data_IF_754169115279
#
_entry.id   IF_754169115279
#
_cell.length_a   1.000
_cell.length_b   1.000
_cell.length_c   1.000
_cell.angle_alpha   90.00
_cell.angle_beta   90.00
_cell.angle_gamma   90.00
#
_symmetry.space_group_name_H-M   'P 1'
#
loop_
_entity.id
_entity.type
_entity.pdbx_description
1 polymer ?
#
# COMPACT_ATOMS: atom_id res chain seq x y z
N UNK A 1 -7.58 17.72 9.38
CA UNK A 1 -7.12 16.59 9.23
C UNK A 1 -7.74 15.02 9.34
N UNK A 2 -7.67 14.88 10.77
CA UNK A 2 -8.49 13.74 11.51
C UNK A 2 -9.92 13.03 11.34
N UNK A 3 -10.82 13.95 10.04
CA UNK A 3 -12.22 13.84 10.11
C UNK A 3 -12.50 12.90 8.79
N UNK A 4 -11.68 12.57 8.26
CA UNK A 4 -11.62 11.42 6.86
C UNK A 4 -11.17 10.06 6.42
N UNK A 5 -10.43 9.83 7.83
CA UNK A 5 -10.18 8.24 8.27
C UNK A 5 -10.49 8.06 9.33
N UNK A 6 -10.94 6.91 10.12
CA UNK A 6 -10.66 5.82 11.44
C UNK A 6 -9.17 5.99 11.36
N UNK A 7 -8.92 6.31 12.82
CA UNK A 7 -7.51 5.07 13.23
C UNK A 7 -7.13 4.05 12.81
N UNK A 8 -8.35 3.37 13.15
CA UNK A 8 -8.32 1.61 11.66
C UNK A 8 -8.18 2.13 10.56
N UNK A 9 -8.90 2.69 9.48
CA UNK A 9 -8.40 2.78 8.02
C UNK A 9 -7.40 3.51 7.93
N UNK A 10 -6.27 4.32 9.02
CA UNK A 10 -5.60 5.01 8.88
C UNK A 10 -4.46 3.52 9.24
N UNK A 11 -4.88 2.78 10.27
CA UNK A 11 -3.43 1.85 10.35
C UNK A 11 -3.22 0.65 9.04
N UNK A 12 -4.34 0.34 8.24
CA UNK A 12 -4.62 -0.67 7.20
C UNK A 12 -3.69 0.26 6.23
N UNK A 13 -4.02 1.75 6.02
CA UNK A 13 -3.24 2.42 4.83
C UNK A 13 -2.28 2.33 5.22
N UNK A 14 -1.16 2.83 6.69
CA UNK A 14 0.16 2.23 7.11
C UNK A 14 0.77 1.04 6.43
N UNK A 15 -0.32 -0.13 6.36
CA UNK A 15 -0.01 -1.39 6.88
C UNK A 15 0.37 -1.71 5.02
N UNK A 16 -0.50 -1.23 4.23
CA UNK A 16 -0.60 -1.31 2.60
C UNK A 16 0.77 -0.63 2.23
N UNK A 17 1.16 0.81 2.48
CA UNK A 17 2.29 1.42 2.23
C UNK A 17 3.45 0.06 2.84
N UNK A 18 3.15 -0.29 3.70
CA UNK A 18 4.76 -1.00 4.22
C UNK A 18 4.78 -2.37 3.13
N UNK A 19 3.80 -3.15 3.15
CA UNK A 19 3.67 -4.26 2.04
C UNK A 19 3.66 -3.76 0.56
N UNK A 20 3.79 -2.68 0.23
CA UNK A 20 3.96 -2.11 -1.61
C UNK A 20 5.70 -2.14 -1.32
N UNK A 21 6.17 -1.55 -0.03
CA UNK A 21 7.81 -0.79 -0.09
C UNK A 21 8.54 -2.35 -0.19
N UNK A 22 8.44 -3.35 0.59
CA UNK A 22 8.38 -4.62 0.80
C UNK A 22 8.70 -5.18 -0.51
N UNK A 23 7.05 -5.45 -1.31
CA UNK A 23 7.35 -5.99 -2.13
C UNK A 23 8.35 -5.07 -3.89
N UNK A 24 8.48 -3.57 -3.94
CA UNK A 24 9.40 -2.96 -4.67
C UNK A 24 10.78 -3.31 -4.15
N UNK A 25 11.74 -3.51 -2.98
CA UNK A 25 12.71 -4.30 -3.01
C UNK A 25 12.96 -5.46 -3.25
N UNK A 26 11.99 -6.28 -3.88
CA UNK A 26 12.13 -7.77 -4.04
C UNK A 26 11.44 -8.89 -3.56
N UNK A 27 11.12 -8.13 -2.05
CA UNK A 27 10.55 -9.39 -1.13
C UNK A 27 9.40 -9.76 -1.25
N UNK A 28 9.25 -11.01 -1.52
CA UNK A 28 8.06 -12.04 -1.69
C UNK A 28 8.18 -12.35 -3.63
N UNK A 29 8.32 -11.37 -4.11
CA UNK A 29 8.26 -11.82 -5.44
C UNK A 29 9.36 -10.33 -6.88
N UNK A 30 9.82 -11.22 -7.40
CA UNK A 30 10.66 -10.48 -7.99
C UNK A 30 10.57 -9.83 -9.62
N UNK A 31 8.86 -10.51 -9.86
CA UNK A 31 8.94 -10.28 -11.47
C UNK A 31 7.54 -9.15 -11.66
N UNK A 32 7.01 -8.48 -10.45
CA UNK A 32 5.90 -7.30 -10.53
C UNK A 32 6.77 -5.73 -10.92
N UNK A 33 6.13 -5.18 -11.23
CA UNK A 33 6.87 -3.98 -12.18
C UNK A 33 6.46 -3.28 -10.80
N UNK A 34 7.69 -1.64 -10.39
CA UNK A 34 6.58 -0.74 -8.97
C UNK A 34 5.82 -0.42 -9.84
N UNK A 35 5.47 0.21 -11.46
CA UNK A 35 4.26 0.97 -11.85
C UNK A 35 3.10 -0.53 -11.25
N UNK A 36 2.84 -1.73 -11.28
CA UNK A 36 1.97 -2.58 -10.91
C UNK A 36 1.95 -2.67 -8.94
N UNK A 37 2.95 -2.12 -8.47
CA UNK A 37 2.79 -2.45 -7.35
C UNK A 37 1.77 -0.95 -6.94
N UNK A 38 2.43 0.21 -7.26
CA UNK A 38 1.62 1.13 -7.16
C UNK A 38 0.13 1.39 -7.43
N UNK A 39 0.25 0.79 -8.75
CA UNK A 39 -1.55 0.75 -8.82
C UNK A 39 -2.58 0.17 -7.86
N UNK A 40 -1.59 -1.28 -7.29
CA UNK A 40 -2.73 -1.79 -6.06
C UNK A 40 -2.46 -1.01 -5.08
N UNK A 41 -1.08 -0.65 -4.57
CA UNK A 41 -1.38 0.81 -3.38
C UNK A 41 -2.31 1.35 -3.77
N UNK A 42 -2.74 2.10 -4.31
CA UNK A 42 -3.68 3.07 -4.75
C UNK A 42 -5.25 2.45 -4.82
N UNK A 43 -5.04 1.23 -5.29
CA UNK A 43 -6.72 0.41 -5.39
C UNK A 43 -6.95 0.42 -3.71
N UNK A 44 -5.97 -0.19 -3.18
CA UNK A 44 -6.31 -0.42 -1.68
C UNK A 44 -6.18 0.88 -0.56
N UNK A 45 -5.75 1.92 -1.01
CA UNK A 45 -5.87 3.12 0.01
C UNK A 45 -7.50 3.84 -0.37
N UNK A 46 -7.41 3.67 -1.94
CA UNK A 46 -9.10 4.57 -2.03
C UNK A 46 -10.04 3.51 -2.12
N UNK A 47 -10.55 1.86 -2.07
CA UNK A 47 -11.53 1.25 -1.44
C UNK A 47 -11.30 0.81 -0.15
#
# INVERSE_FOLDING_TARGET
>A
AMKKYSGVKTMQIINDIRYADAKSKGVTNYSISDGDILRELVFRVLH
#
